data_IF_453262920683
#
_entry.id   IF_453262920683
#
_cell.length_a   1.000
_cell.length_b   1.000
_cell.length_c   1.000
_cell.angle_alpha   90.00
_cell.angle_beta   90.00
_cell.angle_gamma   90.00
#
_symmetry.space_group_name_H-M   'P 1'
#
loop_
_entity.id
_entity.type
_entity.pdbx_description
1 polymer ?
#
# COMPACT_ATOMS: atom_id res chain seq x y z
N UNK A 1 11.26 -34.59 -3.29
CA UNK A 1 12.25 -34.51 -3.62
C UNK A 1 13.35 -33.09 -3.27
N UNK A 2 13.94 -33.49 -2.04
CA UNK A 2 13.92 -32.37 -0.87
C UNK A 2 15.02 -31.40 -1.37
N UNK A 3 14.90 -30.45 -1.56
CA UNK A 3 15.84 -28.94 -1.82
C UNK A 3 15.80 -28.35 -0.65
N UNK A 4 16.90 -28.38 -0.04
CA UNK A 4 16.83 -27.64 1.46
C UNK A 4 17.56 -26.09 0.97
N UNK A 5 17.00 -25.26 1.23
CA UNK A 5 17.94 -23.65 1.25
C UNK A 5 17.53 -22.83 2.35
N UNK A 6 18.78 -21.65 2.27
CA UNK A 6 19.13 -21.11 3.36
C UNK A 6 19.19 -19.73 3.02
N UNK A 7 18.79 -18.58 3.76
CA UNK A 7 18.96 -17.15 3.41
C UNK A 7 20.37 -16.64 3.78
N UNK A 8 21.17 -16.82 4.76
CA UNK A 8 22.23 -17.05 5.33
C UNK A 8 23.59 -16.89 3.88
N UNK A 9 24.23 -15.53 4.40
CA UNK A 9 25.23 -15.29 3.39
C UNK A 9 26.61 -16.86 3.40
N UNK A 10 26.59 -17.58 4.30
CA UNK A 10 27.93 -18.41 3.88
C UNK A 10 26.88 -19.98 3.00
N UNK A 11 25.59 -20.06 3.17
CA UNK A 11 24.87 -20.64 2.21
C UNK A 11 25.00 -19.79 0.71
N UNK A 12 24.30 -18.70 0.75
CA UNK A 12 24.37 -17.94 -0.60
C UNK A 12 25.37 -17.98 -1.60
N UNK A 13 26.56 -17.70 -1.13
CA UNK A 13 27.88 -17.35 -1.56
C UNK A 13 28.79 -18.70 -2.01
N UNK A 14 27.81 -19.71 -1.94
CA UNK A 14 28.74 -21.32 -1.95
C UNK A 14 28.56 -21.23 -4.02
N UNK A 15 29.59 -20.17 -4.84
CA UNK A 15 29.52 -20.16 -5.87
C UNK A 15 30.75 -21.55 -6.21
N UNK A 16 29.86 -22.57 -6.66
CA UNK A 16 30.91 -23.79 -7.02
C UNK A 16 30.17 -25.22 -6.61
N UNK A 17 29.17 -24.77 -5.63
CA UNK A 17 28.08 -26.39 -5.84
C UNK A 17 27.39 -25.94 -6.12
N UNK A 18 26.17 -27.00 -6.85
CA UNK A 18 25.12 -26.68 -7.09
C UNK A 18 24.16 -26.26 -6.58
N UNK A 19 23.21 -25.82 -6.08
CA UNK A 19 22.00 -25.48 -5.51
C UNK A 19 21.56 -26.18 -4.29
N UNK A 20 21.41 -27.29 -4.90
CA UNK A 20 20.96 -28.73 -3.86
C UNK A 20 22.21 -29.33 -3.31
N UNK A 21 23.62 -28.80 -3.57
CA UNK A 21 24.69 -29.55 -2.86
C UNK A 21 25.33 -28.59 -1.94
N UNK A 22 24.43 -27.47 -1.57
CA UNK A 22 25.27 -26.49 -0.84
C UNK A 22 24.45 -26.18 0.56
N UNK A 23 25.66 -25.69 1.59
CA UNK A 23 25.30 -26.20 3.13
C UNK A 23 25.72 -24.96 3.93
N UNK A 24 25.42 -25.05 4.86
CA UNK A 24 26.02 -24.17 6.14
C UNK A 24 25.86 -24.93 7.38
N UNK A 25 26.25 -23.69 8.46
CA UNK A 25 26.09 -24.09 10.24
C UNK A 25 24.38 -24.44 10.44
N UNK A 26 23.82 -23.46 9.80
CA UNK A 26 22.12 -23.39 10.33
C UNK A 26 21.66 -25.16 9.73
N UNK A 27 22.21 -25.60 8.61
CA UNK A 27 21.65 -26.61 7.40
C UNK A 27 22.06 -27.71 8.32
N UNK A 28 23.36 -27.64 8.96
CA UNK A 28 24.00 -28.44 9.99
C UNK A 28 23.62 -29.11 11.76
N UNK A 29 23.42 -28.00 11.68
CA UNK A 29 22.46 -27.95 13.01
C UNK A 29 21.24 -28.32 12.95
N UNK A 30 20.29 -28.03 11.95
CA UNK A 30 19.20 -28.41 11.64
C UNK A 30 18.61 -30.10 10.96
N UNK A 31 19.29 -30.21 10.62
CA UNK A 31 19.52 -31.84 9.78
C UNK A 31 20.60 -32.55 10.07
N UNK A 32 21.74 -32.33 11.21
CA UNK A 32 22.49 -33.19 12.11
C UNK A 32 23.53 -33.54 10.90
N UNK A 33 24.66 -33.03 11.28
CA UNK A 33 26.16 -33.37 10.80
C UNK A 33 26.51 -34.29 9.92
N UNK A 34 26.06 -35.56 10.32
CA UNK A 34 26.27 -36.78 9.62
C UNK A 34 25.34 -37.01 8.36
N UNK A 35 23.70 -36.64 8.41
CA UNK A 35 22.87 -36.42 7.35
C UNK A 35 23.55 -35.30 5.94
N UNK A 36 24.12 -34.39 6.39
CA UNK A 36 24.20 -33.30 6.19
C UNK A 36 25.37 -33.52 4.96
N UNK A 37 26.10 -34.14 5.75
CA UNK A 37 27.53 -34.53 4.80
C UNK A 37 27.36 -35.77 3.60
N UNK A 38 26.37 -36.74 4.42
CA UNK A 38 25.80 -38.14 3.31
C UNK A 38 24.88 -37.12 1.72
N UNK A 39 23.90 -36.04 2.32
CA UNK A 39 23.21 -35.20 1.28
C UNK A 39 24.17 -34.47 0.22
N UNK A 40 24.97 -34.23 1.32
CA UNK A 40 26.15 -33.34 0.24
C UNK A 40 26.24 -34.15 -0.92
N UNK A 41 27.42 -35.50 -0.84
CA UNK A 41 28.32 -36.47 -1.22
C UNK A 41 27.00 -37.01 -2.33
N UNK A 42 25.86 -36.96 -1.91
CA UNK A 42 24.58 -37.60 -2.87
C UNK A 42 24.52 -36.93 -4.15
N UNK A 43 24.58 -35.37 -3.55
CA UNK A 43 24.06 -33.86 -4.63
C UNK A 43 25.46 -33.62 -5.45
N UNK A 44 26.36 -33.98 -4.51
CA UNK A 44 28.02 -33.89 -5.22
C UNK A 44 29.21 -34.43 -5.51
N UNK A 45 28.81 -35.23 -6.24
CA UNK A 45 29.59 -36.80 -5.95
C UNK A 45 31.20 -36.00 -6.16
N UNK A 46 31.43 -35.46 -7.01
CA UNK A 46 32.71 -35.47 -7.67
C UNK A 46 32.97 -33.45 -7.34
N UNK A 47 32.11 -33.07 -6.62
CA UNK A 47 32.77 -31.59 -5.64
C UNK A 47 33.61 -31.73 -4.64
N UNK A 48 34.25 -30.29 -4.83
CA UNK A 48 34.95 -30.05 -4.00
C UNK A 48 34.74 -30.18 -2.47
N UNK A 49 35.07 -31.62 -1.60
CA UNK A 49 34.48 -31.79 -0.50
C UNK A 49 34.81 -30.73 0.91
N UNK A 50 33.66 -30.34 1.85
CA UNK A 50 34.36 -29.68 2.76
C UNK A 50 35.10 -29.97 3.74
N UNK A 51 36.27 -28.83 3.50
CA UNK A 51 36.92 -28.99 4.98
C UNK A 51 36.26 -29.13 6.34
N UNK A 52 37.04 -30.29 7.02
CA UNK A 52 36.29 -30.11 7.99
C UNK A 52 37.08 -29.22 9.39
N UNK A 53 36.07 -28.21 9.76
CA UNK A 53 36.47 -27.12 10.34
C UNK A 53 37.13 -27.87 11.89
N UNK A 54 38.44 -27.77 12.29
CA UNK A 54 39.34 -28.51 13.83
C UNK A 54 38.48 -27.82 14.64
N UNK A 55 37.92 -28.70 15.50
CA UNK A 55 37.15 -27.94 17.06
C UNK A 55 38.44 -27.32 17.82
N UNK A 56 39.13 -26.45 18.24
CA UNK A 56 40.08 -25.77 18.83
C UNK A 56 39.24 -26.01 20.18
N UNK A 57 39.73 -27.49 21.30
CA UNK A 57 39.27 -27.23 22.66
C UNK A 57 39.57 -26.38 23.61
N UNK A 58 38.87 -25.85 24.46
CA UNK A 58 39.11 -24.93 25.05
C UNK A 58 39.91 -25.53 26.48
N UNK A 59 41.27 -25.92 26.85
CA UNK A 59 41.79 -27.20 27.63
C UNK A 59 42.01 -26.26 29.12
N UNK A 60 41.34 -26.74 30.10
CA UNK A 60 41.54 -26.28 31.27
C UNK A 60 42.74 -26.09 32.10
N UNK A 61 42.75 -24.77 33.04
CA UNK A 61 43.57 -24.81 34.03
C UNK A 61 45.24 -24.65 34.24
N UNK A 62 45.50 -23.76 35.52
CA UNK A 62 46.38 -23.53 36.47
C UNK A 62 45.72 -22.32 37.57
N UNK A 63 46.20 -22.56 38.41
CA UNK A 63 45.30 -21.54 39.67
C UNK A 63 46.65 -20.89 40.06
N UNK A 64 46.16 -19.33 40.62
CA UNK A 64 45.55 -18.78 41.88
C UNK A 64 46.75 -18.71 42.86
N UNK A 65 46.53 -17.57 43.93
CA UNK A 65 45.97 -17.39 45.22
C UNK A 65 45.44 -15.94 45.73
N UNK A 66 44.59 -16.70 46.65
CA UNK A 66 43.28 -15.48 47.12
C UNK A 66 43.60 -14.34 48.02
N UNK A 67 42.29 -13.76 48.15
CA UNK A 67 41.26 -12.99 49.31
C UNK A 67 41.77 -11.14 49.19
N UNK A 68 40.62 -10.66 50.43
CA UNK A 68 39.31 -11.10 50.57
C UNK A 68 38.00 -9.97 50.38
N UNK A 69 37.26 -10.62 51.32
CA UNK A 69 35.67 -10.26 50.83
C UNK A 69 34.77 -9.86 52.22
N UNK A 70 34.41 -7.88 51.95
CA UNK A 70 32.71 -8.01 52.35
C UNK A 70 33.33 -7.10 54.02
N UNK A 71 32.45 -6.42 54.54
CA UNK A 71 30.73 -6.52 54.93
C UNK A 71 29.93 -5.01 54.46
N UNK A 72 29.09 -5.71 54.41
CA UNK A 72 27.78 -4.38 54.61
C UNK A 72 27.03 -4.31 55.76
N UNK A 73 26.69 -3.05 56.04
CA UNK A 73 25.32 -2.57 56.65
C UNK A 73 24.99 -1.40 56.44
N UNK A 74 23.54 -0.93 56.39
CA UNK A 74 22.30 -1.52 56.92
C UNK A 74 22.04 0.32 57.10
N UNK A 75 20.74 1.00 56.46
CA UNK A 75 19.52 0.96 57.14
C UNK A 75 19.13 1.67 58.03
N UNK A 76 18.00 2.48 57.52
CA UNK A 76 17.34 3.64 58.27
C UNK A 76 17.17 4.70 57.40
N UNK A 77 15.84 4.67 57.26
CA UNK A 77 14.18 5.29 57.68
C UNK A 77 14.30 6.51 58.24
N UNK A 78 12.93 7.42 57.56
CA UNK A 78 11.76 8.27 57.82
C UNK A 78 12.18 9.49 57.41
N UNK A 79 10.54 9.28 56.72
CA UNK A 79 9.81 10.92 56.47
C UNK A 79 9.65 11.87 57.49
N UNK A 80 8.72 12.89 57.25
CA UNK A 80 8.40 13.54 56.31
C UNK A 80 8.04 15.25 56.76
N UNK A 81 7.93 15.92 55.90
CA UNK A 81 6.70 17.58 56.46
C UNK A 81 7.78 18.30 55.76
N UNK A 82 6.74 18.90 54.48
CA UNK A 82 5.65 20.16 54.45
C UNK A 82 6.45 21.32 54.64
N UNK A 83 6.11 22.60 53.75
CA UNK A 83 5.07 23.27 53.39
C UNK A 83 5.26 24.57 52.86
N UNK A 84 4.14 25.17 52.28
CA UNK A 84 3.87 26.60 51.37
C UNK A 84 4.84 27.60 50.71
N UNK A 85 3.42 27.85 49.91
CA UNK A 85 3.46 28.87 49.59
C UNK A 85 5.06 29.92 48.85
N UNK A 86 4.83 30.75 47.94
CA UNK A 86 3.91 31.35 47.51
C UNK A 86 4.30 32.80 46.10
N UNK A 87 3.95 33.15 45.45
CA UNK A 87 3.96 34.31 44.45
C UNK A 87 5.17 34.64 43.62
N UNK A 88 4.69 35.24 42.72
CA UNK A 88 4.58 36.27 41.38
C UNK A 88 5.60 37.57 41.81
N UNK A 89 5.92 37.66 40.66
CA UNK A 89 6.50 38.78 39.50
C UNK A 89 7.68 38.77 38.97
N UNK A 90 7.69 39.11 37.84
CA UNK A 90 7.20 40.06 36.64
C UNK A 90 8.73 41.69 36.59
N UNK A 91 8.87 41.48 35.32
CA UNK A 91 9.43 42.69 34.59
C UNK A 91 10.60 43.19 34.55
N UNK A 92 11.77 43.07 33.78
CA UNK A 92 11.81 44.34 32.40
C UNK A 92 12.82 45.27 32.85
N UNK A 93 13.67 45.73 31.99
CA UNK A 93 13.46 45.72 30.74
C UNK A 93 15.32 46.83 30.44
N UNK A 94 15.55 47.29 28.95
CA UNK A 94 15.95 48.18 28.40
C UNK A 94 17.77 47.32 27.46
N UNK A 95 17.43 47.27 26.10
CA UNK A 95 17.27 48.58 25.40
C UNK A 95 18.61 48.96 24.68
N UNK A 96 18.81 49.47 23.42
CA UNK A 96 19.59 50.84 22.91
C UNK A 96 20.56 50.12 21.95
N UNK A 97 20.97 50.29 20.68
CA UNK A 97 20.53 51.08 20.28
C UNK A 97 21.66 51.02 18.34
N UNK A 98 21.13 51.52 17.44
CA UNK A 98 21.85 52.46 16.43
C UNK A 98 22.90 51.32 15.45
N UNK A 99 22.48 51.90 13.92
CA UNK A 99 21.38 52.52 12.97
C UNK A 99 22.52 53.15 11.43
N UNK A 100 22.22 53.55 10.44
CA UNK A 100 22.59 53.86 9.59
C UNK A 100 23.12 52.79 8.59
N UNK A 101 21.86 53.84 7.51
CA UNK A 101 21.95 53.54 5.75
C UNK A 101 23.31 53.42 4.61
N UNK A 102 23.12 52.89 3.30
CA UNK A 102 23.59 54.19 2.06
C UNK A 102 23.86 52.94 1.02
N UNK A 103 22.92 53.76 -0.31
CA UNK A 103 22.70 53.13 -1.59
C UNK A 103 23.84 53.31 -2.60
N UNK A 104 23.58 52.43 -3.73
CA UNK A 104 24.47 52.55 -4.72
C UNK A 104 24.27 51.22 -5.81
N UNK A 105 23.81 51.98 -6.66
CA UNK A 105 23.63 51.27 -8.60
C UNK A 105 24.78 51.18 -9.14
N UNK A 106 25.17 49.83 -9.70
CA UNK A 106 26.71 49.70 -10.56
C UNK A 106 26.28 48.89 -11.55
N UNK A 107 25.31 48.98 -13.01
CA UNK A 107 25.98 48.22 -14.20
C UNK A 107 27.53 48.16 -14.83
N UNK A 108 27.61 47.22 -15.36
CA UNK A 108 28.87 46.73 -16.37
C UNK A 108 28.54 45.31 -17.15
N UNK A 109 28.10 45.41 -18.16
CA UNK A 109 28.07 44.42 -19.45
C UNK A 109 29.36 44.22 -20.08
N UNK A 110 30.07 43.22 -20.31
CA UNK A 110 30.11 43.44 -22.18
C UNK A 110 31.06 41.76 -22.47
N UNK A 111 30.23 41.85 -23.73
CA UNK A 111 30.65 40.37 -25.06
C UNK A 111 30.69 39.13 -25.02
N UNK A 112 30.18 38.60 -25.37
CA UNK A 112 30.75 37.13 -26.39
C UNK A 112 31.68 37.48 -27.49
N UNK A 113 32.39 36.39 -27.97
CA UNK A 113 31.63 36.13 -29.42
C UNK A 113 31.84 34.82 -29.65
N UNK A 114 30.54 34.41 -30.65
CA UNK A 114 30.67 32.55 -30.92
C UNK A 114 31.57 32.68 -32.07
N UNK A 115 31.68 31.48 -32.52
CA UNK A 115 32.42 31.02 -33.27
C UNK A 115 31.79 29.28 -33.87
N UNK A 116 31.46 29.41 -35.07
CA UNK A 116 30.59 28.01 -35.66
C UNK A 116 31.00 26.86 -35.66
N UNK A 117 30.08 25.59 -35.77
CA UNK A 117 29.81 24.63 -36.14
C UNK A 117 31.36 23.62 -37.32
N UNK A 118 31.37 22.79 -36.99
CA UNK A 118 31.68 21.35 -37.90
C UNK A 118 31.66 20.29 -37.42
N UNK A 119 30.82 19.43 -38.44
CA UNK A 119 30.69 17.80 -38.41
C UNK A 119 31.86 17.66 -38.32
N UNK A 120 31.99 16.18 -38.19
CA UNK A 120 31.87 14.98 -39.51
C UNK A 120 31.52 14.07 -38.61
N UNK A 121 31.48 12.91 -39.57
CA UNK A 121 30.30 11.33 -39.40
C UNK A 121 31.41 10.44 -38.90
N UNK A 122 30.36 8.89 -38.60
CA UNK A 122 30.08 7.78 -38.91
C UNK A 122 31.50 7.28 -38.21
N UNK A 123 31.63 6.28 -36.95
CA UNK A 123 31.72 4.87 -36.88
C UNK A 123 30.63 4.28 -35.63
N UNK A 124 30.22 2.97 -35.76
CA UNK A 124 29.64 1.71 -34.99
C UNK A 124 30.39 1.41 -33.74
N UNK A 125 30.04 1.24 -32.81
CA UNK A 125 30.15 0.35 -31.80
C UNK A 125 29.13 -0.08 -30.74
N UNK A 126 28.57 -0.69 -30.49
CA UNK A 126 27.73 -1.19 -29.78
C UNK A 126 28.50 -1.05 -28.14
N UNK A 127 27.37 -1.02 -27.51
CA UNK A 127 27.34 -1.25 -25.96
C UNK A 127 26.06 -1.82 -25.46
N UNK A 128 26.30 -3.03 -25.05
CA UNK A 128 25.40 -3.70 -24.19
C UNK A 128 25.03 -2.86 -22.92
N UNK A 129 23.88 -2.42 -22.53
CA UNK A 129 23.74 -1.82 -21.00
C UNK A 129 23.15 -3.02 -20.51
N UNK A 130 23.63 -3.40 -19.36
CA UNK A 130 22.99 -4.56 -18.46
C UNK A 130 21.55 -3.90 -17.66
N UNK A 131 20.14 -4.89 -18.08
CA UNK A 131 19.02 -4.14 -18.17
C UNK A 131 18.98 -5.00 -16.34
N UNK A 132 19.34 -4.09 -15.28
CA UNK A 132 18.55 -4.39 -13.96
C UNK A 132 16.81 -4.23 -13.71
N UNK A 133 16.38 -5.32 -13.96
CA UNK A 133 14.77 -5.61 -13.69
C UNK A 133 14.47 -5.36 -12.27
N UNK A 134 13.89 -4.61 -11.44
CA UNK A 134 13.30 -4.14 -10.51
C UNK A 134 12.24 -4.99 -10.94
N UNK A 135 11.60 -6.03 -10.12
CA UNK A 135 10.31 -6.71 -10.38
C UNK A 135 9.50 -5.63 -9.07
N UNK A 136 8.65 -5.17 -10.15
CA UNK A 136 7.44 -4.17 -9.53
C UNK A 136 6.30 -5.14 -9.06
N UNK A 137 5.86 -5.91 -7.85
CA UNK A 137 4.82 -6.64 -7.43
C UNK A 137 3.81 -5.29 -8.14
N UNK A 138 2.92 -5.53 -8.83
CA UNK A 138 1.74 -5.08 -9.54
C UNK A 138 0.91 -5.70 -8.56
N UNK A 139 0.13 -5.42 -7.06
CA UNK A 139 -0.77 -5.65 -6.43
C UNK A 139 -2.00 -4.78 -6.05
N UNK A 140 -2.41 -4.31 -6.80
CA UNK A 140 -3.22 -3.17 -6.57
C UNK A 140 -4.63 -2.99 -7.66
N UNK A 141 -5.12 -4.36 -7.74
CA UNK A 141 -6.48 -3.86 -9.14
C UNK A 141 -7.35 -2.91 -8.16
N UNK A 142 -7.14 -1.86 -8.06
CA UNK A 142 -8.84 -1.31 -7.99
C UNK A 142 -8.99 -0.64 -9.73
N UNK A 143 -10.62 -0.94 -9.50
CA UNK A 143 -10.87 -1.54 -11.18
C UNK A 143 -10.99 0.03 -11.70
N UNK A 144 -9.91 -0.15 -12.88
CA UNK A 144 -9.59 0.83 -14.05
C UNK A 144 -10.88 0.50 -15.14
N UNK A 145 -11.77 1.48 -15.23
CA UNK A 145 -13.03 0.86 -16.38
C UNK A 145 -12.87 1.89 -17.37
N UNK A 146 -12.79 1.33 -18.67
CA UNK A 146 -12.25 2.30 -19.63
C UNK A 146 -13.78 2.85 -20.07
N UNK A 147 -13.90 4.46 -20.23
CA UNK A 147 -14.94 4.82 -20.67
C UNK A 147 -15.05 4.39 -22.32
N UNK A 148 -16.29 3.99 -22.64
CA UNK A 148 -16.78 3.64 -23.76
C UNK A 148 -16.36 4.94 -24.86
N UNK A 149 -15.66 4.82 -26.04
CA UNK A 149 -15.76 5.61 -27.67
C UNK A 149 -16.82 5.75 -27.80
N UNK A 150 -17.58 7.36 -27.49
CA UNK A 150 -18.40 7.50 -28.98
C UNK A 150 -17.53 8.10 -30.22
N UNK A 151 -17.96 7.00 -31.32
CA UNK A 151 -17.73 7.33 -32.59
C UNK A 151 -17.80 8.89 -32.98
N UNK A 152 -17.41 9.38 -33.88
CA UNK A 152 -17.55 10.25 -35.06
C UNK A 152 -17.18 11.98 -34.40
N UNK A 153 -15.70 12.63 -34.11
CA UNK A 153 -15.24 13.72 -35.10
C UNK A 153 -14.11 13.82 -34.37
N UNK A 154 -13.06 13.98 -35.55
CA UNK A 154 -11.50 14.57 -36.11
C UNK A 154 -10.32 14.97 -34.57
N UNK A 155 -9.44 14.39 -34.86
CA UNK A 155 -8.08 13.51 -34.02
C UNK A 155 -7.63 15.93 -33.45
N UNK A 156 -8.42 15.73 -32.32
CA UNK A 156 -6.99 16.80 -31.70
C UNK A 156 -6.49 16.40 -30.85
N UNK A 157 -4.93 16.12 -31.03
CA UNK A 157 -3.91 15.59 -30.61
C UNK A 157 -3.93 16.08 -28.80
N UNK A 158 -4.84 16.65 -27.72
CA UNK A 158 -4.44 16.80 -26.85
C UNK A 158 -3.65 15.84 -25.90
N UNK A 159 -3.04 15.74 -25.19
CA UNK A 159 -2.32 14.64 -24.74
C UNK A 159 -3.00 14.38 -23.40
N UNK A 160 -3.60 13.69 -23.25
CA UNK A 160 -5.03 12.98 -22.01
C UNK A 160 -3.86 13.35 -20.70
N UNK A 161 -3.99 14.29 -19.60
CA UNK A 161 -3.06 15.17 -18.74
C UNK A 161 -3.17 14.21 -17.75
N UNK A 162 -2.49 13.00 -17.34
CA UNK A 162 -2.94 12.31 -15.72
C UNK A 162 -2.86 12.83 -14.74
N UNK A 163 -3.22 12.88 -13.77
CA UNK A 163 -3.20 13.24 -12.60
C UNK A 163 -2.16 13.13 -12.05
N UNK A 164 -0.88 13.37 -11.17
CA UNK A 164 0.50 13.09 -10.50
C UNK A 164 -0.34 12.56 -8.94
N UNK A 165 -1.05 11.56 -9.03
CA UNK A 165 -1.55 11.23 -7.56
C UNK A 165 -1.05 10.54 -6.33
N UNK A 166 -1.21 10.72 -5.21
CA UNK A 166 -0.61 9.89 -4.04
C UNK A 166 -1.03 8.37 -3.69
N UNK A 167 -0.16 7.52 -3.99
CA UNK A 167 -1.22 6.14 -3.86
C UNK A 167 -0.06 5.86 -2.93
N UNK A 168 -1.28 4.59 -2.09
CA UNK A 168 -0.93 4.29 -1.08
C UNK A 168 0.04 2.97 -1.10
N UNK A 169 0.97 2.44 -0.12
CA UNK A 169 1.35 1.46 0.18
C UNK A 169 0.73 0.13 1.14
N UNK A 170 1.09 -1.17 0.87
CA UNK A 170 0.14 -1.68 1.56
C UNK A 170 0.53 -1.53 3.34
N UNK A 171 -0.07 -1.67 4.10
CA UNK A 171 0.27 -1.46 5.69
C UNK A 171 0.73 -3.04 6.22
N UNK A 172 1.59 -3.93 6.60
CA UNK A 172 1.34 -5.39 6.73
C UNK A 172 1.34 -5.62 8.41
N UNK A 173 0.15 -6.24 8.91
CA UNK A 173 -0.37 -6.48 10.33
C UNK A 173 0.45 -6.92 11.04
N UNK A 174 1.62 -7.72 11.06
CA UNK A 174 2.40 -7.74 11.69
C UNK A 174 3.63 -7.25 11.60
N UNK A 175 4.14 -6.53 10.32
CA UNK A 175 5.89 -6.23 10.25
C UNK A 175 5.52 -4.73 9.68
N UNK A 176 4.08 -4.52 9.24
CA UNK A 176 4.35 -3.06 9.19
C UNK A 176 4.98 -1.76 10.37
N UNK A 177 5.55 -0.60 9.88
CA UNK A 177 5.92 -0.40 10.80
C UNK A 177 5.35 0.43 11.93
N UNK A 178 5.99 0.99 12.72
CA UNK A 178 5.23 1.46 14.06
C UNK A 178 4.02 2.84 13.54
N UNK A 179 3.23 2.75 14.01
CA UNK A 179 1.93 3.94 13.39
C UNK A 179 1.96 5.03 14.24
N UNK A 180 2.67 4.59 15.51
CA UNK A 180 2.39 6.00 16.27
C UNK A 180 2.51 7.20 16.22
N UNK A 181 1.49 7.78 16.36
CA UNK A 181 1.38 9.38 15.57
C UNK A 181 1.12 9.64 13.90
N UNK A 182 0.99 8.98 13.53
CA UNK A 182 0.04 8.10 12.55
C UNK A 182 -1.15 8.86 12.24
N UNK A 183 -1.61 9.49 11.26
CA UNK A 183 -3.22 9.89 10.80
C UNK A 183 -4.10 8.65 10.17
N UNK A 184 -5.21 8.03 11.04
CA UNK A 184 -5.91 7.11 10.70
C UNK A 184 -6.96 7.43 10.01
N UNK A 185 -7.65 7.35 8.93
CA UNK A 185 -9.12 7.71 8.22
C UNK A 185 -9.93 6.44 7.98
N UNK A 186 -10.91 6.05 7.44
CA UNK A 186 -11.70 4.68 6.77
C UNK A 186 -10.72 5.02 5.56
N UNK A 187 -10.64 3.80 4.77
CA UNK A 187 -10.70 3.70 3.57
C UNK A 187 -11.87 3.37 2.87
N UNK A 188 -12.25 4.11 1.90
CA UNK A 188 -13.24 4.36 1.23
C UNK A 188 -13.53 3.33 0.14
N UNK A 189 -14.45 2.90 -0.20
CA UNK A 189 -14.56 1.50 -1.52
C UNK A 189 -16.10 2.52 -2.12
N UNK A 190 -14.87 3.49 -3.04
CA UNK A 190 -15.55 4.56 -3.62
C UNK A 190 -14.97 4.30 -5.26
N UNK A 191 -15.07 5.95 -6.12
CA UNK A 191 -14.21 6.21 -7.28
C UNK A 191 -13.46 7.26 -6.96
N UNK A 192 -12.50 6.84 -6.54
CA UNK A 192 -11.09 7.90 -6.69
C UNK A 192 -11.37 8.86 -7.71
N UNK A 193 -11.09 10.13 -7.40
CA UNK A 193 -11.28 11.62 -8.46
C UNK A 193 -10.30 12.46 -7.81
N UNK A 194 -9.64 13.34 -8.84
CA UNK A 194 -8.93 14.37 -8.63
C UNK A 194 -9.59 15.57 -9.14
N UNK A 195 -10.15 16.39 -7.97
CA UNK A 195 -10.56 18.11 -8.77
C UNK A 195 -9.82 18.94 -9.33
N UNK A 196 -9.58 19.31 -10.44
CA UNK A 196 -8.46 20.36 -10.78
C UNK A 196 -9.29 21.99 -10.72
N UNK A 197 -10.00 21.89 -9.86
CA UNK A 197 -10.24 23.32 -9.95
C UNK A 197 -11.79 23.83 -10.99
N UNK A 198 -11.92 22.31 -11.81
CA UNK A 198 -12.96 22.88 -12.81
C UNK A 198 -13.66 21.65 -12.44
N UNK A 199 -13.19 20.45 -13.28
CA UNK A 199 -13.67 19.36 -13.72
C UNK A 199 -12.94 17.90 -12.72
N UNK A 200 -14.17 17.14 -12.35
CA UNK A 200 -13.57 15.92 -12.21
C UNK A 200 -12.80 14.70 -12.76
N UNK A 201 -11.86 14.15 -12.47
CA UNK A 201 -10.78 13.59 -13.77
C UNK A 201 -10.74 12.44 -12.84
N UNK A 202 -10.68 11.37 -13.18
CA UNK A 202 -10.46 9.99 -12.62
C UNK A 202 -8.65 9.56 -12.59
N UNK A 203 -8.26 8.58 -12.25
CA UNK A 203 -7.19 8.14 -11.77
C UNK A 203 -5.87 8.07 -13.14
N UNK A 204 -7.01 7.56 -14.25
CA UNK A 204 -6.32 7.56 -15.34
C UNK A 204 -6.82 8.78 -16.38
N UNK A 205 -7.07 10.05 -16.29
CA UNK A 205 -6.92 11.08 -16.73
C UNK A 205 -8.43 11.16 -17.36
N UNK A 206 -9.61 10.42 -17.09
CA UNK A 206 -10.59 10.40 -18.45
C UNK A 206 -11.96 11.48 -17.06
N UNK A 207 -12.57 12.08 -17.69
CA UNK A 207 -13.60 13.06 -16.99
C UNK A 207 -14.16 12.64 -16.35
N UNK A 208 -15.32 12.67 -15.34
CA UNK A 208 -16.07 12.39 -15.27
C UNK A 208 -17.65 13.24 -15.17
N UNK A 209 -18.30 12.90 -15.52
CA UNK A 209 -19.22 14.24 -16.05
C UNK A 209 -20.57 14.56 -14.79
N UNK A 210 -20.15 15.00 -13.53
CA UNK A 210 -21.42 15.92 -12.73
C UNK A 210 -22.40 16.36 -13.33
N UNK A 211 -23.76 17.12 -12.75
CA UNK A 211 -24.23 18.07 -13.21
C UNK A 211 -24.03 19.16 -12.69
N UNK A 212 -24.00 20.46 -13.01
CA UNK A 212 -23.11 21.87 -12.78
C UNK A 212 -24.21 22.03 -11.43
N UNK A 213 -25.02 21.22 -11.07
CA UNK A 213 -25.22 21.83 -9.52
C UNK A 213 -24.24 21.50 -8.81
N UNK A 214 -23.58 19.89 -8.77
CA UNK A 214 -22.66 19.38 -8.24
C UNK A 214 -21.60 20.10 -8.07
N UNK A 215 -20.91 20.56 -9.59
CA UNK A 215 -19.60 21.38 -9.62
C UNK A 215 -19.64 23.06 -9.34
N UNK A 216 -20.80 23.50 -9.19
CA UNK A 216 -20.92 24.93 -8.88
C UNK A 216 -20.74 25.22 -7.61
N UNK A 217 -20.57 24.08 -6.26
CA UNK A 217 -20.22 23.65 -4.87
C UNK A 217 -19.01 23.58 -4.62
N UNK A 218 -18.05 23.78 -5.55
CA UNK A 218 -16.76 23.54 -5.36
C UNK A 218 -15.60 24.45 -5.80
N UNK A 219 -14.77 25.18 -4.71
CA UNK A 219 -14.14 26.65 -5.32
C UNK A 219 -13.52 26.15 -6.69
N UNK A 220 -12.61 26.88 -7.22
CA UNK A 220 -11.82 26.68 -8.46
C UNK A 220 -10.51 27.61 -8.39
N UNK A 221 -10.04 27.53 -6.90
CA UNK A 221 -8.95 28.21 -6.61
C UNK A 221 -7.68 27.15 -6.31
N UNK A 222 -8.49 25.83 -5.99
CA UNK A 222 -7.83 24.53 -5.66
C UNK A 222 -8.13 23.16 -6.33
N UNK A 223 -7.17 22.00 -5.86
CA UNK A 223 -7.38 20.99 -6.62
C UNK A 223 -7.47 20.44 -5.36
N UNK A 224 -8.24 18.95 -5.67
CA UNK A 224 -9.13 18.35 -4.50
C UNK A 224 -8.34 17.00 -5.02
N UNK A 225 -8.08 15.99 -4.07
CA UNK A 225 -8.21 14.97 -3.94
C UNK A 225 -9.25 13.81 -3.31
N UNK A 226 -9.94 13.21 -3.81
CA UNK A 226 -10.89 12.25 -2.94
C UNK A 226 -11.80 11.20 -3.83
N UNK A 227 -12.99 11.10 -3.42
CA UNK A 227 -13.71 9.71 -3.25
C UNK A 227 -14.80 9.99 -3.80
N UNK A 228 -15.81 10.08 -4.91
CA UNK A 228 -16.91 9.69 -5.19
C UNK A 228 -17.50 8.71 -4.88
N UNK A 229 -18.69 9.03 -3.66
CA UNK A 229 -18.82 8.02 -2.73
C UNK A 229 -20.62 7.59 -2.50
N UNK A 230 -21.04 6.70 -2.54
CA UNK A 230 -22.43 6.41 -2.34
C UNK A 230 -22.96 5.64 -0.99
N UNK A 231 -21.81 5.35 -0.37
CA UNK A 231 -21.92 4.87 0.80
C UNK A 231 -21.55 3.08 1.44
N UNK A 232 -21.39 2.78 2.13
CA UNK A 232 -20.66 1.61 2.21
C UNK A 232 -21.89 0.30 1.56
N UNK A 233 -20.61 -0.66 0.90
CA UNK A 233 -21.33 -1.55 0.17
C UNK A 233 -21.94 -1.02 -1.13
N UNK A 234 -22.25 0.12 -1.64
CA UNK A 234 -22.42 0.73 -2.66
C UNK A 234 -21.96 0.95 -3.89
N UNK A 235 -20.37 0.55 -4.47
CA UNK A 235 -19.35 0.55 -5.09
C UNK A 235 -20.16 0.43 -6.20
N UNK A 236 -20.73 -0.89 -6.83
CA UNK A 236 -21.19 -0.91 -7.98
C UNK A 236 -22.80 0.02 -8.31
N UNK A 237 -23.23 0.40 -7.46
CA UNK A 237 -23.79 0.85 -7.82
C UNK A 237 -23.64 2.77 -7.86
N UNK A 238 -22.27 3.20 -7.35
CA UNK A 238 -21.09 4.32 -7.11
C UNK A 238 -20.92 4.48 -8.84
N UNK A 239 -19.99 3.50 -9.18
CA UNK A 239 -19.92 3.27 -10.26
C UNK A 239 -20.64 3.45 -11.80
N UNK A 240 -21.74 2.95 -10.87
CA UNK A 240 -22.80 3.05 -12.36
C UNK A 240 -23.16 4.24 -12.64
N UNK A 241 -23.74 5.40 -11.74
CA UNK A 241 -23.91 6.54 -11.38
C UNK A 241 -22.44 7.34 -12.08
N UNK A 242 -21.92 7.57 -11.94
CA UNK A 242 -20.90 8.23 -11.90
C UNK A 242 -20.37 7.87 -13.37
N UNK A 243 -20.40 6.75 -14.06
CA UNK A 243 -19.97 6.76 -15.63
C UNK A 243 -21.34 7.36 -16.36
N UNK A 244 -22.85 7.26 -15.74
CA UNK A 244 -23.36 7.40 -16.54
C UNK A 244 -23.70 8.25 -16.85
N UNK A 245 -23.75 9.46 -17.82
CA UNK A 245 -23.99 10.33 -18.43
C UNK A 245 -25.12 11.42 -17.74
N UNK A 246 -25.31 12.46 -17.18
CA UNK A 246 -26.12 13.52 -16.87
C UNK A 246 -27.00 12.14 -15.93
N UNK A 247 -26.78 11.13 -14.96
CA UNK A 247 -27.30 10.44 -14.28
C UNK A 247 -28.22 11.22 -13.44
N UNK A 248 -29.57 10.99 -13.24
CA UNK A 248 -30.21 11.79 -12.40
C UNK A 248 -30.12 11.02 -10.58
N UNK A 249 -29.14 10.54 -10.40
CA UNK A 249 -29.24 9.86 -9.25
C UNK A 249 -27.82 10.42 -8.62
N UNK A 250 -26.97 11.39 -9.17
CA UNK A 250 -25.93 12.28 -8.24
C UNK A 250 -26.53 12.73 -7.30
N UNK A 251 -27.70 12.80 -6.75
CA UNK A 251 -27.71 13.20 -5.82
C UNK A 251 -27.66 12.35 -4.20
N UNK A 252 -27.28 10.91 -4.87
CA UNK A 252 -26.67 10.18 -3.54
C UNK A 252 -25.50 9.67 -3.72
N UNK A 253 -25.03 10.67 -4.11
CA UNK A 253 -23.26 10.59 -4.47
C UNK A 253 -22.48 11.90 -3.39
N UNK A 254 -21.76 11.25 -2.63
CA UNK A 254 -21.13 12.56 -2.06
C UNK A 254 -19.63 12.48 -2.47
N UNK A 255 -19.07 13.44 -2.23
CA UNK A 255 -17.17 14.03 -2.92
C UNK A 255 -16.71 13.92 -1.42
N UNK A 256 -16.02 12.67 -1.02
CA UNK A 256 -15.13 12.69 0.63
C UNK A 256 -13.88 12.88 0.11
N UNK A 257 -13.57 14.33 0.53
CA UNK A 257 -12.34 14.69 -0.05
C UNK A 257 -11.25 14.21 1.29
N UNK A 258 -10.27 13.98 0.89
CA UNK A 258 -9.09 13.25 1.84
C UNK A 258 -7.57 14.36 2.04
N UNK A 259 -7.52 15.12 0.76
CA UNK A 259 -6.07 15.61 0.55
C UNK A 259 -6.64 17.08 -0.73
N UNK A 260 -5.86 17.92 -0.55
CA UNK A 260 -5.62 19.00 -1.17
C UNK A 260 -4.20 18.99 -2.17
N UNK A 261 -3.53 18.62 -3.31
CA UNK A 261 -2.56 18.54 -4.20
C UNK A 261 -2.02 19.70 -4.18
N UNK A 262 -2.84 20.86 -4.67
CA UNK A 262 -2.29 22.16 -5.12
C UNK A 262 -1.51 22.80 -4.35
N UNK A 263 -1.56 22.45 -2.33
CA UNK A 263 -1.29 22.72 -1.41
C UNK A 263 0.25 21.36 -0.97
N UNK A 264 0.34 21.17 -1.82
CA UNK A 264 1.36 19.13 -1.31
C UNK A 264 2.78 19.95 -0.67
N UNK A 265 3.12 20.86 -1.78
CA UNK A 265 4.41 21.76 -0.27
C UNK A 265 4.51 21.79 0.97
N UNK A 266 3.42 21.63 1.35
CA UNK A 266 3.08 21.81 2.81
C UNK A 266 2.72 20.59 3.47
N UNK A 267 3.11 20.23 4.67
CA UNK A 267 2.32 18.89 5.80
C UNK A 267 1.12 18.42 5.82
N UNK A 268 1.01 17.40 6.08
CA UNK A 268 -0.14 16.97 5.89
C UNK A 268 -1.25 17.54 7.13
N UNK A 269 -0.67 18.30 7.71
CA UNK A 269 -1.72 18.41 9.05
C UNK A 269 -2.22 20.19 8.50
N UNK A 270 -1.29 20.60 7.64
CA UNK A 270 -1.74 22.22 7.24
C UNK A 270 -2.39 22.38 6.19
N UNK A 271 -2.57 20.78 5.09
CA UNK A 271 -3.50 20.73 4.34
C UNK A 271 -4.95 20.26 4.81
N UNK A 272 -4.51 19.59 5.75
CA UNK A 272 -6.18 18.90 6.07
C UNK A 272 -7.01 19.88 7.47
N UNK A 273 -6.28 20.82 7.98
CA UNK A 273 -6.49 22.45 8.61
C UNK A 273 -7.52 23.22 7.46
N UNK A 274 -6.83 23.42 6.18
CA UNK A 274 -6.56 24.16 4.88
C UNK A 274 -8.60 23.35 4.71
N UNK A 275 -8.58 22.20 4.84
CA UNK A 275 -9.60 21.32 4.67
C UNK A 275 -10.99 21.61 5.58
N UNK A 276 -10.49 21.49 7.10
CA UNK A 276 -11.60 21.94 7.61
C UNK A 276 -11.95 23.13 7.30
N UNK A 277 -11.13 24.36 7.43
CA UNK A 277 -11.23 25.60 7.57
C UNK A 277 -12.33 25.45 5.75
N UNK A 278 -11.78 25.30 4.56
CA UNK A 278 -12.83 25.36 3.75
C UNK A 278 -14.56 24.60 3.68
N UNK A 279 -14.35 23.36 3.94
CA UNK A 279 -15.36 22.09 3.87
C UNK A 279 -16.31 21.58 4.78
N UNK A 280 -15.64 22.17 6.36
CA UNK A 280 -16.04 21.40 7.41
C UNK A 280 -17.09 22.53 8.33
N UNK A 281 -17.69 22.12 9.42
CA UNK A 281 -18.80 23.08 10.10
C UNK A 281 -18.22 24.17 9.86
N UNK A 282 -19.46 25.07 9.52
CA UNK A 282 -19.47 26.69 9.50
C UNK A 282 -18.16 27.05 8.34
N UNK A 283 -17.87 26.12 7.60
CA UNK A 283 -16.32 26.17 6.44
C UNK A 283 -17.79 27.01 5.06
N UNK A 284 -16.32 27.98 4.61
CA UNK A 284 -17.10 28.61 3.65
C UNK A 284 -17.90 27.80 1.74
N UNK A 285 -17.39 26.72 1.67
CA UNK A 285 -18.39 25.47 1.35
C UNK A 285 -18.61 24.53 1.61
N UNK A 286 -18.94 24.75 3.01
CA UNK A 286 -19.91 23.49 3.69
C UNK A 286 -21.09 22.93 2.64
N UNK A 287 -21.29 21.69 2.46
CA UNK A 287 -22.33 20.92 1.79
C UNK A 287 -22.51 19.87 2.23
N UNK A 288 -24.17 19.44 2.02
CA UNK A 288 -24.25 17.57 2.66
C UNK A 288 -23.59 16.95 1.53
N UNK A 289 -23.39 17.16 0.13
CA UNK A 289 -22.94 16.32 -0.81
C UNK A 289 -21.00 16.50 -0.98
N UNK A 290 -20.62 17.44 -0.69
CA UNK A 290 -19.14 17.83 0.17
C UNK A 290 -18.87 17.34 1.15
N UNK A 291 -18.03 16.51 1.61
CA UNK A 291 -18.01 15.76 3.32
C UNK A 291 -16.26 16.19 2.91
N UNK A 292 -15.96 15.67 4.54
CA UNK A 292 -14.10 15.52 4.61
C UNK A 292 -13.94 14.98 5.19
N UNK A 293 -13.51 13.48 4.58
CA UNK A 293 -12.96 12.41 5.26
C UNK A 293 -12.04 12.73 6.79
N UNK A 294 -12.94 12.14 7.93
CA UNK A 294 -12.49 12.26 9.52
C UNK A 294 -11.13 11.60 9.47
N UNK A 295 -10.19 12.09 10.06
CA UNK A 295 -9.07 11.81 10.38
C UNK A 295 -8.43 11.44 12.37
N UNK A 296 -8.22 10.58 12.80
CA UNK A 296 -7.97 10.49 14.55
C UNK A 296 -6.21 9.99 14.17
N UNK A 297 -5.78 10.51 15.38
CA UNK A 297 -3.67 9.77 15.48
C UNK A 297 -4.35 8.27 16.17
N UNK A 298 -3.24 7.68 15.15
CA UNK A 298 -2.93 6.41 16.25
C UNK A 298 -2.04 6.30 17.38
N UNK A 299 -2.43 5.88 18.22
CA UNK A 299 -1.84 5.59 19.54
C UNK A 299 -0.83 4.97 19.24
N UNK A 300 -0.99 3.79 18.85
CA UNK A 300 -0.16 2.16 18.69
C UNK A 300 -0.45 1.70 17.91
N UNK A 301 0.11 0.57 17.48
CA UNK A 301 -0.51 -0.83 16.50
C UNK A 301 -1.99 -1.11 16.86
N UNK A 302 -2.29 -1.28 18.42
CA UNK A 302 -3.69 -2.26 18.84
C UNK A 302 -4.40 -0.74 18.50
N UNK A 303 -4.32 -0.07 18.46
CA UNK A 303 -5.58 1.20 18.09
C UNK A 303 -5.57 0.97 17.02
N UNK A 304 -4.64 1.34 15.96
CA UNK A 304 -5.43 0.65 14.16
C UNK A 304 -5.81 -0.36 14.46
N UNK A 305 -5.59 -1.72 14.80
CA UNK A 305 -6.06 -2.39 14.36
C UNK A 305 -7.78 -2.96 15.19
N UNK A 306 -7.66 -1.99 16.28
CA UNK A 306 -9.48 -1.87 17.03
C UNK A 306 -10.21 -0.98 15.93
N UNK A 307 -9.50 -0.03 15.08
CA UNK A 307 -10.14 1.23 14.34
C UNK A 307 -10.49 0.04 12.85
N UNK A 308 -9.65 -0.82 12.37
CA UNK A 308 -10.06 -1.29 11.27
C UNK A 308 -11.40 -2.17 11.05
N UNK A 309 -11.47 -2.99 12.68
CA UNK A 309 -12.81 -4.03 13.38
C UNK A 309 -13.72 -3.22 13.36
N UNK A 310 -13.78 -1.71 14.19
CA UNK A 310 -14.71 -1.37 13.99
C UNK A 310 -15.28 -0.97 12.84
N UNK A 311 -14.42 -0.07 11.45
CA UNK A 311 -15.10 0.23 10.47
C UNK A 311 -15.47 -1.12 9.43
N UNK A 312 -14.80 -2.23 10.08
CA UNK A 312 -14.87 -3.47 9.24
C UNK A 312 -16.42 -3.52 9.49
N UNK A 313 -16.85 -4.06 10.91
CA UNK A 313 -18.25 -4.34 11.41
C UNK A 313 -19.22 -3.13 11.28
N UNK A 314 -19.48 -2.61 10.36
CA UNK A 314 -19.92 -1.47 10.13
C UNK A 314 -20.28 -1.41 8.83
N UNK A 315 -19.34 -2.44 7.93
CA UNK A 315 -19.60 -2.73 6.35
C UNK A 315 -18.39 -1.88 5.17
N UNK A 316 -17.32 -1.14 6.18
CA UNK A 316 -16.56 -0.30 5.76
C UNK A 316 -15.20 -1.13 5.00
N UNK A 317 -14.50 -0.48 4.06
CA UNK A 317 -13.39 -1.22 3.28
C UNK A 317 -12.46 -1.65 4.39
N UNK A 318 -11.74 -0.50 5.09
CA UNK A 318 -10.44 -1.31 5.82
C UNK A 318 -9.82 0.33 5.99
N UNK A 319 -8.77 0.85 6.16
CA UNK A 319 -8.13 1.87 7.30
C UNK A 319 -7.22 2.26 6.30
N UNK A 320 -6.72 3.47 6.19
CA UNK A 320 -6.05 4.58 5.64
C UNK A 320 -4.69 4.54 6.82
N UNK A 321 -3.49 4.93 6.62
CA UNK A 321 -2.78 5.63 7.39
C UNK A 321 -1.55 6.73 6.74
N UNK A 322 -1.54 7.81 7.38
CA UNK A 322 -0.92 8.93 6.30
C UNK A 322 0.30 9.24 8.27
N UNK A 323 1.40 9.52 7.26
CA UNK A 323 2.41 9.85 7.90
C UNK A 323 2.26 11.14 8.45
N UNK A 324 2.48 11.57 9.75
CA UNK A 324 2.49 12.79 10.04
C UNK A 324 3.82 13.63 9.28
N UNK A 325 3.23 14.89 9.36
CA UNK A 325 4.56 15.66 8.72
C UNK A 325 4.63 15.09 6.95
N UNK A 326 3.82 14.49 6.45
CA UNK A 326 4.42 14.28 5.25
C UNK A 326 3.54 15.09 4.00
N UNK A 327 4.93 15.15 3.11
CA UNK A 327 4.30 16.74 2.04
C UNK A 327 3.76 15.57 1.22
N UNK A 328 3.06 15.84 -0.21
CA UNK A 328 1.99 15.23 -1.37
C UNK A 328 3.21 14.57 -2.00
N UNK A 329 3.02 13.69 -2.27
CA UNK A 329 4.00 12.90 -3.56
C UNK A 329 2.90 12.38 -4.68
N UNK A 330 2.79 12.90 -5.52
CA UNK A 330 2.39 12.65 -6.78
C UNK A 330 2.56 11.03 -7.48
N UNK A 331 2.98 10.46 -6.48
CA UNK A 331 3.50 8.84 -6.71
C UNK A 331 3.42 7.89 -5.55
N UNK A 332 3.14 6.54 -5.67
CA UNK A 332 3.06 5.77 -4.73
C UNK A 332 4.23 5.72 -3.56
N UNK A 333 3.84 6.24 -2.36
CA UNK A 333 4.68 6.26 -1.42
C UNK A 333 4.55 5.60 -0.18
N UNK A 334 5.79 5.60 0.68
CA UNK A 334 5.23 4.96 2.40
C UNK A 334 5.25 6.01 3.19
N UNK A 335 4.33 6.87 2.69
CA UNK A 335 3.90 7.83 3.99
C UNK A 335 2.25 8.06 3.84
N UNK A 336 1.72 7.35 2.69
CA UNK A 336 0.29 6.75 2.95
C UNK A 336 0.25 5.38 2.53
N UNK A 337 -0.55 4.70 3.89
CA UNK A 337 -0.40 3.00 3.95
C UNK A 337 -1.95 2.98 3.59
N UNK A 338 -2.41 1.44 3.71
CA UNK A 338 -3.57 0.80 3.38
C UNK A 338 -3.60 -0.47 4.13
N UNK A 339 -4.42 -0.61 4.79
CA UNK A 339 -4.79 -1.97 5.30
C UNK A 339 -6.32 -2.53 5.17
N UNK A 340 -6.19 -3.67 4.88
CA UNK A 340 -7.60 -4.20 4.60
C UNK A 340 -7.62 -6.08 4.47
N UNK A 341 -8.25 -6.19 4.88
CA UNK A 341 -8.55 -7.70 5.53
C UNK A 341 -8.51 -8.35 4.52
N UNK A 342 -8.41 -9.78 4.31
CA UNK A 342 -8.50 -10.30 3.16
C UNK A 342 -8.67 -12.08 3.83
N UNK A 343 -9.64 -12.82 2.78
CA UNK A 343 -9.87 -14.27 3.33
C UNK A 343 -9.37 -15.13 2.24
N UNK A 344 -9.01 -16.22 2.66
CA UNK A 344 -8.34 -17.01 1.47
C UNK A 344 -9.98 -18.60 1.68
N UNK A 345 -10.10 -19.18 0.29
CA UNK A 345 -11.05 -19.92 0.20
C UNK A 345 -10.81 -20.81 -0.67
N UNK A 346 -11.34 -22.15 -0.94
CA UNK A 346 -10.97 -22.47 -2.10
C UNK A 346 -12.13 -23.10 -3.11
N UNK A 347 -11.82 -23.28 -4.13
CA UNK A 347 -12.83 -23.70 -5.15
C UNK A 347 -12.12 -24.39 -6.68
N UNK A 348 -12.82 -25.02 -6.91
CA UNK A 348 -12.30 -26.21 -8.07
C UNK A 348 -12.62 -25.56 -9.63
N UNK A 349 -11.56 -26.00 -10.18
CA UNK A 349 -11.33 -25.22 -11.57
C UNK A 349 -12.61 -26.21 -12.96
N UNK A 350 -13.15 -25.42 -12.98
CA UNK A 350 -14.05 -25.75 -14.54
C UNK A 350 -13.95 -25.71 -15.45
N UNK A 351 -13.06 -24.59 -15.76
CA UNK A 351 -12.73 -24.10 -17.13
C UNK A 351 -11.92 -23.06 -17.14
N UNK A 352 -11.27 -22.66 -18.50
CA UNK A 352 -10.44 -21.24 -18.98
C UNK A 352 -11.20 -20.08 -20.07
N UNK A 353 -11.26 -19.01 -19.11
CA UNK A 353 -11.82 -18.02 -19.74
C UNK A 353 -10.25 -17.30 -21.04
N UNK A 354 -10.59 -17.05 -21.92
CA UNK A 354 -9.55 -16.51 -23.02
C UNK A 354 -8.91 -15.38 -22.29
N UNK A 355 -7.74 -15.26 -22.61
CA UNK A 355 -7.02 -13.86 -22.44
C UNK A 355 -7.12 -12.62 -23.43
N UNK A 356 -7.48 -11.75 -23.08
CA UNK A 356 -7.15 -10.36 -23.74
C UNK A 356 -6.13 -9.54 -24.28
N UNK A 357 -6.05 -8.52 -24.60
CA UNK A 357 -4.78 -7.88 -24.71
C UNK A 357 -3.86 -8.44 -24.75
N UNK A 358 -2.81 -8.15 -23.71
CA UNK A 358 -1.43 -8.89 -23.45
C UNK A 358 -1.25 -10.43 -23.40
N UNK A 359 -2.74 -10.38 -22.67
CA UNK A 359 -3.07 -12.26 -22.47
C UNK A 359 -3.67 -12.89 -23.58
N UNK A 360 -3.66 -12.17 -25.22
CA UNK A 360 -4.19 -12.54 -25.90
C UNK A 360 -3.22 -14.24 -26.54
N UNK A 361 -4.44 -15.47 -26.60
CA UNK A 361 -3.54 -16.73 -26.82
C UNK A 361 -2.90 -17.43 -25.63
N UNK A 362 -3.84 -17.08 -24.84
CA UNK A 362 -3.27 -17.71 -22.88
C UNK A 362 -4.36 -17.92 -22.29
N UNK A 363 -4.35 -18.30 -21.00
CA UNK A 363 -5.41 -18.38 -19.99
C UNK A 363 -5.88 -16.64 -19.71
N UNK A 364 -6.91 -16.10 -19.51
CA UNK A 364 -7.18 -15.12 -19.14
C UNK A 364 -7.47 -15.03 -18.02
N UNK A 365 -8.50 -16.23 -17.65
CA UNK A 365 -8.83 -16.53 -16.01
C UNK A 365 -9.04 -17.91 -16.04
N UNK A 366 -9.14 -18.00 -14.73
CA UNK A 366 -9.54 -19.81 -14.77
C UNK A 366 -11.45 -19.59 -13.88
N UNK A 367 -12.08 -20.33 -14.85
CA UNK A 367 -13.28 -20.47 -14.29
C UNK A 367 -13.57 -21.31 -13.52
N UNK A 368 -14.30 -20.74 -11.59
CA UNK A 368 -14.15 -21.73 -10.44
C UNK A 368 -15.27 -22.01 -10.18
N UNK A 369 -15.22 -23.22 -9.65
CA UNK A 369 -16.68 -23.15 -8.57
C UNK A 369 -16.50 -23.46 -6.88
N UNK A 370 -17.26 -22.96 -6.23
CA UNK A 370 -17.41 -22.58 -4.86
C UNK A 370 -17.57 -23.87 -4.16
N UNK A 371 -17.68 -24.13 -2.90
CA UNK A 371 -18.25 -25.25 -2.14
C UNK A 371 -19.92 -25.26 -2.02
N UNK A 372 -20.09 -23.46 -2.25
CA UNK A 372 -21.60 -23.32 -2.60
C UNK A 372 -22.50 -23.44 -3.45
N UNK A 373 -21.50 -23.85 -4.59
CA UNK A 373 -21.54 -23.94 -6.09
C UNK A 373 -22.10 -23.02 -6.97
N UNK A 374 -21.41 -21.73 -6.71
CA UNK A 374 -21.48 -20.57 -6.86
C UNK A 374 -20.40 -20.53 -8.27
N UNK A 375 -20.31 -19.94 -9.43
CA UNK A 375 -19.46 -19.80 -10.30
C UNK A 375 -19.02 -18.51 -9.97
N UNK A 376 -17.68 -18.16 -10.74
CA UNK A 376 -16.68 -17.42 -10.45
C UNK A 376 -15.36 -17.27 -11.55
N UNK A 377 -14.62 -16.41 -12.44
CA UNK A 377 -13.50 -16.40 -11.95
C UNK A 377 -12.52 -15.45 -11.68
N UNK A 378 -11.36 -16.04 -11.43
CA UNK A 378 -10.27 -15.82 -11.07
C UNK A 378 -9.34 -15.05 -12.57
N UNK A 379 -9.26 -14.27 -12.40
CA UNK A 379 -8.17 -13.27 -13.62
C UNK A 379 -6.61 -13.36 -12.71
N UNK A 380 -6.65 -13.05 -11.78
CA UNK A 380 -5.56 -11.84 -11.06
C UNK A 380 -5.00 -13.06 -10.07
N UNK A 381 -3.04 -12.72 -10.09
CA UNK A 381 -2.72 -13.46 -9.26
C UNK A 381 -1.57 -14.68 -10.36
N UNK A 382 -2.44 -14.71 -11.37
CA UNK A 382 -1.92 -15.94 -11.99
C UNK A 382 -0.79 -14.94 -13.31
N UNK A 383 0.62 -15.74 -12.86
CA UNK A 383 1.58 -15.34 -13.68
C UNK A 383 1.56 -15.81 -15.03
N UNK A 384 2.75 -15.24 -16.23
CA UNK A 384 2.40 -15.72 -17.45
C UNK A 384 3.06 -17.22 -17.96
N UNK A 385 3.53 -17.92 -16.91
CA UNK A 385 3.70 -19.25 -16.48
C UNK A 385 2.72 -20.21 -16.66
N UNK A 386 2.07 -19.21 -15.54
CA UNK A 386 0.36 -19.83 -15.00
C UNK A 386 -0.63 -19.82 -16.09
N UNK A 387 -0.58 -18.79 -16.94
CA UNK A 387 -1.40 -18.88 -17.81
C UNK A 387 -1.06 -19.00 -19.10
N UNK A 388 0.29 -20.00 -19.31
CA UNK A 388 0.52 -20.86 -20.48
C UNK A 388 0.41 -22.13 -20.09
N UNK A 389 0.27 -22.21 -18.46
CA UNK A 389 -0.17 -24.15 -18.33
C UNK A 389 -1.29 -23.68 -16.87
N UNK A 390 -2.25 -23.30 -17.62
CA UNK A 390 -2.87 -23.24 -16.00
C UNK A 390 -2.98 -24.51 -15.17
N UNK A 391 -3.42 -24.77 -14.08
CA UNK A 391 -3.93 -25.69 -13.42
C UNK A 391 -5.18 -26.21 -14.16
N UNK A 392 -4.95 -27.66 -14.27
CA UNK A 392 -5.80 -28.47 -14.51
C UNK A 392 -7.22 -28.73 -14.04
N UNK A 393 -8.40 -28.99 -15.44
CA UNK A 393 -9.86 -28.74 -14.71
C UNK A 393 -10.31 -29.91 -13.70
N UNK A 394 -10.45 -29.80 -12.67
CA UNK A 394 -11.00 -30.52 -11.60
C UNK A 394 -9.59 -30.28 -10.27
N UNK A 395 -8.52 -29.59 -10.34
CA UNK A 395 -7.59 -28.82 -9.41
C UNK A 395 -8.74 -28.24 -8.61
N UNK A 396 -8.45 -28.12 -7.54
CA UNK A 396 -8.99 -27.28 -5.99
C UNK A 396 -7.68 -26.47 -6.36
N UNK A 397 -7.58 -25.20 -6.49
CA UNK A 397 -7.34 -23.39 -6.23
C UNK A 397 -7.57 -23.39 -4.59
N UNK A 398 -6.46 -22.49 -4.31
CA UNK A 398 -6.45 -21.21 -2.50
C UNK A 398 -6.52 -20.57 -3.55
N UNK A 399 -7.30 -19.23 -3.59
CA UNK A 399 -8.02 -17.97 -3.74
C UNK A 399 -8.07 -17.07 -2.85
N UNK A 400 -7.68 -15.68 -2.49
CA UNK A 400 -7.66 -14.47 -2.05
C UNK A 400 -8.98 -13.71 -1.90
N UNK A 401 -9.67 -13.02 -1.24
CA UNK A 401 -10.62 -11.99 -1.99
C UNK A 401 -11.10 -11.23 -0.63
N UNK A 402 -11.37 -9.67 -1.09
CA UNK A 402 -11.42 -8.83 0.48
C UNK A 402 -13.50 -8.83 0.96
N UNK A 403 -14.01 -9.41 0.04
CA UNK A 403 -15.49 -9.57 0.86
C UNK A 403 -15.86 -10.13 -0.33
N UNK A 404 -17.05 -10.94 0.05
CA UNK A 404 -18.34 -11.34 -1.59
C UNK A 404 -19.76 -9.90 -2.02
N UNK A 405 -19.76 -10.14 -2.83
CA UNK A 405 -20.99 -9.44 -3.75
C UNK A 405 -21.82 -9.84 -3.42
N UNK A 406 -22.93 -9.00 -3.67
CA UNK A 406 -24.35 -9.21 -2.84
C UNK A 406 -25.17 -10.55 -3.83
N UNK A 407 -24.28 -11.01 -4.74
CA UNK A 407 -24.89 -12.74 -5.24
C UNK A 407 -23.72 -13.51 -4.42
N UNK A 408 -23.00 -13.23 -3.39
CA UNK A 408 -22.28 -14.02 -2.83
C UNK A 408 -20.94 -14.69 -3.53
N UNK A 409 -20.53 -14.13 -4.28
CA UNK A 409 -19.20 -14.56 -5.05
C UNK A 409 -18.38 -13.50 -4.82
N UNK A 410 -17.19 -13.87 -4.47
CA UNK A 410 -16.10 -13.20 -4.80
C UNK A 410 -15.67 -12.08 -5.50
N UNK A 411 -15.42 -11.06 -4.29
CA UNK A 411 -14.55 -9.69 -4.81
C UNK A 411 -13.06 -9.47 -5.29
N UNK A 412 -13.07 -9.22 -6.51
CA UNK A 412 -11.37 -9.33 -6.54
C UNK A 412 -10.56 -10.62 -5.94
N UNK A 413 -10.72 -11.75 -6.76
CA UNK A 413 -10.08 -12.98 -6.15
C UNK A 413 -9.08 -13.19 -7.14
N UNK A 414 -8.40 -13.03 -6.03
CA UNK A 414 -6.36 -13.42 -6.64
C UNK A 414 -6.35 -15.05 -6.60
N UNK A 415 -5.56 -15.41 -7.80
CA UNK A 415 -4.81 -17.00 -7.69
C UNK A 415 -3.84 -16.63 -6.53
N UNK A 416 -3.72 -18.04 -5.59
CA UNK A 416 -2.45 -17.41 -4.35
C UNK A 416 -1.79 -19.15 -4.88
N UNK A 417 -2.70 -20.03 -5.13
CA UNK A 417 -1.70 -21.46 -5.63
C UNK A 417 -2.90 -22.17 -5.49
N UNK A 418 -1.96 -23.87 -5.78
CA UNK A 418 -2.59 -25.13 -6.27
C UNK A 418 -3.16 -25.37 -5.12
N UNK A 419 -4.42 -26.19 -4.17
CA UNK A 419 -4.35 -26.83 -3.14
C UNK A 419 -4.39 -28.29 -3.28
N UNK A 420 -2.92 -28.45 -3.08
CA UNK A 420 -2.54 -30.03 -3.91
C UNK A 420 -3.05 -30.75 -2.44
N UNK A 421 -3.27 -30.92 -1.39
CA UNK A 421 -3.44 -30.93 -0.19
C UNK A 421 -5.09 -31.50 0.06
N UNK A 422 -6.05 -30.68 -1.23
CA UNK A 422 -7.70 -31.02 -0.53
C UNK A 422 -8.15 -31.64 -1.86
N UNK A 423 -9.27 -32.29 -1.28
CA UNK A 423 -10.25 -33.33 -2.04
C UNK A 423 -11.22 -32.73 -2.42
N UNK A 424 -11.57 -31.77 -1.53
CA UNK A 424 -12.92 -30.45 -1.74
C UNK A 424 -12.40 -29.71 -1.45
N UNK A 425 -13.15 -28.36 -2.19
CA UNK A 425 -13.26 -26.60 -2.00
C UNK A 425 -13.56 -26.76 -0.77
N UNK A 426 -12.76 -25.82 0.26
CA UNK A 426 -13.81 -24.95 1.66
C UNK A 426 -14.03 -23.79 0.92
N UNK A 427 -15.35 -22.91 1.24
CA UNK A 427 -15.28 -21.67 0.88
C UNK A 427 -14.97 -20.80 2.71
N UNK A 428 -14.84 -19.94 2.45
CA UNK A 428 -14.21 -18.91 3.79
C UNK A 428 -15.16 -18.59 4.70
N UNK A 429 -15.00 -18.88 6.05
CA UNK A 429 -15.42 -18.15 7.41
C UNK A 429 -15.42 -16.92 7.42
N UNK A 430 -16.51 -15.85 6.69
CA UNK A 430 -16.93 -14.46 6.53
C UNK A 430 -17.45 -13.77 7.72
N UNK A 431 -17.23 -12.71 7.75
CA UNK A 431 -18.03 -12.22 8.98
C UNK A 431 -19.21 -11.70 7.90
N UNK A 432 -20.68 -11.51 8.83
CA UNK A 432 -21.61 -11.42 8.21
C UNK A 432 -22.03 -9.50 7.40
N UNK A 433 -21.03 -8.77 7.63
CA UNK A 433 -21.38 -7.21 7.68
C UNK A 433 -20.15 -7.57 6.21
N UNK A 434 -19.46 -8.49 5.67
CA UNK A 434 -18.78 -8.99 4.33
C UNK A 434 -19.36 -9.69 3.55
N UNK A 435 -20.46 -10.79 4.30
CA UNK A 435 -21.73 -11.01 3.05
C UNK A 435 -22.31 -10.15 2.75
N UNK A 436 -21.96 -9.31 1.16
CA UNK A 436 -22.95 -8.67 1.10
C UNK A 436 -24.44 -8.84 0.99
N UNK A 437 -25.18 -8.16 1.15
CA UNK A 437 -26.55 -8.59 1.49
C UNK A 437 -26.86 -8.80 2.66
N UNK A 438 -26.40 -8.35 3.79
CA UNK A 438 -26.83 -8.57 4.77
C UNK A 438 -27.04 -7.96 5.94
N UNK A 439 -27.31 -6.27 4.92
CA UNK A 439 -28.05 -5.05 5.46
C UNK A 439 -28.89 -4.28 4.42
N UNK A 440 -30.34 -5.09 4.89
CA UNK A 440 -31.77 -4.37 4.49
C UNK A 440 -32.43 -5.06 5.39
N UNK A 441 -32.47 -6.08 6.28
CA UNK A 441 -33.36 -6.50 6.78
C UNK A 441 -33.79 -6.13 8.53
N UNK A 442 -33.60 -5.25 8.95
CA UNK A 442 -33.64 -4.46 10.28
C UNK A 442 -33.73 -3.34 10.22
N UNK A 443 -34.44 -2.59 9.78
CA UNK A 443 -35.14 -1.07 10.01
C UNK A 443 -36.40 -0.78 9.22
N UNK A 444 -37.12 -1.57 10.16
CA UNK A 444 -38.85 -1.74 10.18
C UNK A 444 -39.40 -2.60 11.16
N UNK A 445 -40.64 -1.75 12.21
CA UNK A 445 -41.06 -2.29 13.68
C UNK A 445 -40.51 -2.60 13.99
N UNK A 446 -40.83 -1.65 15.55
CA UNK A 446 -41.46 -1.23 16.50
C UNK A 446 -41.65 0.20 16.70
#
# INVERSE_FOLDING_TARGET
>A
MDHYFCSCPAWRNQGGAPINARTCKHLRTLLGEKYELARIKMKNPDGPQPKATSSKAKGKGKAAPPTPAKPKNGGKTAAPKGSIEGQKRKRATSEDDNDAEDDGDGDYGTKRPAKRARKPASSSKGKKKSNAQEEVEQEDEDVDVPAVEAEDEQPSTSGKSVPELLLANKWDIETGPDPTGWWISEKLDGVRTYYDGSQFISRLGNPFTPPNWFLDKLPKDITLDGELYGGRGEFQSTVSIVKTVNSVHWKNISFQIFDIPSLGDQPFEERYAALKARFGEGGTHAQEQIELVEHEIAKDRAHVLARLREVESKGGEGVMLRRAGSMYEGRRSGTLLKIKTFYDAEAVVTGYAPGKGRNKGSTGALMCKMESGKMFNVGSGLTDKIRRAPPPIGSIITYRFQELTRDGVPRFPSFIGVAIDKDVPKDAEIPEHRKAGAASASAGDT
#
